data_IF_849709174546
#
_entry.id   IF_849709174546
#
_cell.length_a   1.000
_cell.length_b   1.000
_cell.length_c   1.000
_cell.angle_alpha   90.00
_cell.angle_beta   90.00
_cell.angle_gamma   90.00
#
_symmetry.space_group_name_H-M   'P 1'
#
loop_
_entity.id
_entity.type
_entity.pdbx_description
1 polymer ?
#
# COMPACT_ATOMS: atom_id res chain seq x y z
N UNK A 1 8.88 -5.98 16.34
CA UNK A 1 8.18 -6.63 15.34
C UNK A 1 6.39 -6.19 15.08
N UNK A 2 6.18 -5.49 16.06
CA UNK A 2 4.61 -4.71 16.16
C UNK A 2 4.72 -3.85 15.24
N UNK A 3 5.33 -2.68 15.08
CA UNK A 3 5.40 -1.69 14.34
C UNK A 3 5.47 -2.41 12.88
N UNK A 4 6.50 -2.90 12.49
CA UNK A 4 6.71 -3.01 11.31
C UNK A 4 5.34 -3.97 10.63
N UNK A 5 4.60 -4.73 11.49
CA UNK A 5 3.36 -5.28 10.77
C UNK A 5 2.57 -4.51 10.38
N UNK A 6 2.24 -3.45 11.29
CA UNK A 6 1.98 -2.22 11.59
C UNK A 6 1.88 -1.29 9.58
N UNK A 7 3.37 -0.74 10.17
CA UNK A 7 3.84 -0.39 8.59
C UNK A 7 3.45 -1.20 7.38
N UNK A 8 3.60 -2.91 7.11
CA UNK A 8 3.36 -3.30 6.64
C UNK A 8 1.82 -3.19 5.77
N UNK A 9 1.31 -3.16 6.87
CA UNK A 9 -0.64 -3.01 6.99
C UNK A 9 -1.11 -1.92 6.07
N UNK A 10 -0.32 -0.64 6.85
CA UNK A 10 -0.23 0.80 6.27
C UNK A 10 -0.31 0.93 4.88
N UNK A 11 1.16 -0.03 4.14
CA UNK A 11 1.56 0.23 3.02
C UNK A 11 0.81 -0.94 1.98
N UNK A 12 0.21 -1.92 2.74
CA UNK A 12 -1.04 -2.56 1.47
C UNK A 12 -2.13 -1.73 1.39
N UNK A 13 -2.78 -0.76 2.55
CA UNK A 13 -3.79 -0.10 2.11
C UNK A 13 -3.45 1.21 1.19
N UNK A 14 -2.34 1.69 1.34
CA UNK A 14 -1.51 2.83 0.72
C UNK A 14 -1.78 2.28 -1.04
N UNK A 15 -1.26 1.25 -0.96
CA UNK A 15 -0.55 0.19 -2.77
C UNK A 15 -2.45 -0.10 -3.07
N UNK A 16 -3.46 -0.37 -2.53
CA UNK A 16 -4.57 -0.10 -2.92
C UNK A 16 -4.97 1.16 -3.17
N UNK A 17 -5.12 1.90 -2.28
CA UNK A 17 -6.01 3.21 -2.49
C UNK A 17 -4.84 4.12 -4.23
N UNK A 18 -3.41 3.64 -3.95
CA UNK A 18 -3.05 4.03 -5.43
C UNK A 18 -2.98 3.72 -6.93
N UNK A 19 -3.76 1.98 -6.35
CA UNK A 19 -3.99 1.26 -8.01
C UNK A 19 -5.63 1.34 -7.96
N UNK A 20 -6.19 1.79 -7.07
CA UNK A 20 -7.82 2.17 -7.89
C UNK A 20 -7.09 3.75 -8.22
N UNK A 21 -6.60 4.35 -7.93
CA UNK A 21 -6.32 5.99 -8.64
C UNK A 21 -5.85 5.95 -9.72
N UNK A 22 -5.26 4.80 -10.75
CA UNK A 22 -4.78 4.38 -11.86
C UNK A 22 -4.46 5.43 -12.64
N UNK A 23 -2.88 5.71 -12.88
CA UNK A 23 -2.20 6.80 -13.70
C UNK A 23 -2.70 7.52 -14.46
N UNK A 24 -3.41 6.95 -15.63
CA UNK A 24 -4.51 7.68 -16.85
C UNK A 24 -5.47 8.56 -16.30
N UNK A 25 -6.19 8.27 -15.07
CA UNK A 25 -7.36 8.60 -14.90
C UNK A 25 -7.18 9.81 -13.66
N UNK A 26 -5.88 10.07 -13.40
CA UNK A 26 -6.11 10.39 -12.02
C UNK A 26 -5.92 12.23 -11.96
N UNK A 27 -5.75 12.65 -12.72
CA UNK A 27 -6.81 14.20 -12.88
C UNK A 27 -8.08 14.37 -13.01
N UNK A 28 -8.65 12.98 -13.98
CA UNK A 28 -10.09 13.29 -14.19
C UNK A 28 -10.43 12.58 -12.57
N UNK A 29 -10.19 11.88 -12.28
CA UNK A 29 -10.81 11.37 -10.93
C UNK A 29 -10.37 12.09 -9.87
N UNK A 30 -9.19 13.04 -9.51
CA UNK A 30 -9.34 13.43 -8.68
C UNK A 30 -10.32 14.81 -8.18
N UNK A 31 -10.48 15.61 -9.25
CA UNK A 31 -11.70 16.35 -9.33
C UNK A 31 -12.87 15.62 -8.99
N UNK A 32 -13.69 14.76 -10.08
CA UNK A 32 -14.43 14.01 -9.86
C UNK A 32 -14.94 13.17 -8.68
N UNK A 33 -13.57 12.83 -7.69
CA UNK A 33 -14.09 12.18 -6.16
C UNK A 33 -14.13 13.15 -5.49
N UNK A 34 -13.85 14.48 -6.03
CA UNK A 34 -13.24 15.49 -4.74
C UNK A 34 -12.23 15.48 -4.06
N UNK A 35 -11.21 15.16 -4.26
CA UNK A 35 -10.26 14.94 -3.58
C UNK A 35 -9.46 16.78 -4.17
N UNK A 36 -8.59 17.02 -3.73
CA UNK A 36 -7.52 18.13 -3.97
C UNK A 36 -6.45 17.85 -5.40
N UNK A 37 -6.25 18.53 -5.60
CA UNK A 37 -5.10 18.19 -6.98
C UNK A 37 -3.65 18.11 -6.17
N UNK A 38 -3.33 17.06 -6.14
CA UNK A 38 -2.00 16.55 -5.49
C UNK A 38 -1.98 15.44 -4.13
N UNK A 39 -3.07 15.08 -3.72
CA UNK A 39 -3.16 14.59 -2.55
C UNK A 39 -2.86 12.81 -3.26
N UNK A 40 -2.84 12.38 -4.24
CA UNK A 40 -2.10 11.66 -5.13
C UNK A 40 -0.27 11.59 -4.69
N UNK A 41 -0.01 12.67 -5.08
CA UNK A 41 1.37 12.62 -4.56
C UNK A 41 1.55 12.76 -3.09
N UNK A 42 0.79 13.31 -2.03
CA UNK A 42 0.80 13.20 -0.39
C UNK A 42 0.76 11.46 -0.54
N UNK A 43 0.22 10.98 -1.20
CA UNK A 43 -0.46 9.41 -0.85
C UNK A 43 1.49 8.49 -1.39
N UNK A 44 1.72 9.33 -2.30
CA UNK A 44 3.33 8.49 -2.89
C UNK A 44 4.24 8.74 -1.98
N UNK A 45 4.17 9.98 -1.51
CA UNK A 45 5.15 10.45 -0.36
C UNK A 45 4.94 9.72 0.84
N UNK A 46 3.81 9.76 1.62
CA UNK A 46 3.62 8.66 2.59
C UNK A 46 4.10 7.37 2.40
N UNK A 47 3.84 6.94 1.16
CA UNK A 47 4.03 5.19 1.27
C UNK A 47 5.92 5.10 1.01
N UNK A 48 6.45 6.20 0.58
CA UNK A 48 8.18 6.12 0.35
C UNK A 48 8.74 6.12 1.67
N UNK A 49 7.64 6.61 2.64
CA UNK A 49 7.84 7.25 4.51
C UNK A 49 7.68 5.74 4.92
N UNK A 50 6.76 5.61 4.84
CA UNK A 50 6.78 4.04 5.27
C UNK A 50 7.52 3.10 4.49
N UNK A 51 7.90 3.13 3.34
CA UNK A 51 8.62 1.93 2.77
C UNK A 51 10.14 2.12 3.63
N UNK A 52 10.60 3.16 3.44
CA UNK A 52 12.49 3.64 4.32
C UNK A 52 12.20 3.31 5.20
N UNK A 53 11.20 3.32 6.61
CA UNK A 53 11.36 2.83 7.45
C UNK A 53 11.16 1.11 8.08
N UNK A 54 11.18 0.39 7.01
CA UNK A 54 10.95 -1.26 7.21
C UNK A 54 12.48 -1.75 6.75
N UNK A 55 12.31 -2.80 7.55
CA UNK A 55 13.73 -3.69 6.76
C UNK A 55 13.77 -4.13 5.74
N UNK A 56 15.40 -3.89 5.08
CA UNK A 56 15.20 -3.76 3.35
C UNK A 56 14.98 -5.34 3.07
N UNK A 57 15.35 -5.89 3.69
CA UNK A 57 14.70 -7.66 4.01
C UNK A 57 13.02 -7.67 3.93
N UNK A 58 12.07 -6.97 4.82
CA UNK A 58 10.83 -7.53 4.85
C UNK A 58 10.09 -6.39 3.44
N UNK A 59 10.50 -5.33 3.23
CA UNK A 59 10.22 -4.89 1.98
C UNK A 59 10.38 -5.70 0.62
N UNK A 60 11.71 -6.05 0.40
CA UNK A 60 11.73 -6.49 -0.50
C UNK A 60 10.97 -7.88 -0.92
N UNK A 61 9.87 -8.77 0.43
CA UNK A 61 9.58 -9.91 0.47
C UNK A 61 8.11 -8.96 0.48
N UNK A 62 7.66 -8.07 0.41
CA UNK A 62 6.09 -7.43 0.44
C UNK A 62 6.59 -7.08 -0.69
N UNK A 63 7.04 -6.43 -1.96
CA UNK A 63 7.57 -6.05 -2.98
C UNK A 63 7.18 -7.30 -3.92
N UNK A 64 7.61 -8.25 -3.69
CA UNK A 64 7.58 -9.93 -4.20
C UNK A 64 6.20 -9.86 -3.87
N UNK A 65 5.86 -10.16 -3.08
CA UNK A 65 4.71 -11.02 -3.06
C UNK A 65 3.50 -10.08 -3.90
N UNK A 66 3.21 -8.73 -3.30
CA UNK A 66 2.51 -7.75 -3.66
C UNK A 66 2.13 -7.65 -5.40
N UNK A 67 3.20 -7.76 -6.03
CA UNK A 67 3.35 -8.26 -7.65
C UNK A 67 1.94 -9.11 -8.11
N UNK A 68 2.02 -10.37 -7.32
CA UNK A 68 0.96 -11.67 -7.42
C UNK A 68 0.09 -11.77 -7.14
N UNK A 69 -0.05 -10.97 -5.73
CA UNK A 69 -1.05 -10.95 -5.00
C UNK A 69 -2.13 -9.79 -4.58
N UNK A 70 -3.19 -9.43 -4.77
CA UNK A 70 -3.72 -8.04 -4.50
C UNK A 70 -4.11 -8.02 -2.42
N UNK A 71 -3.26 -8.85 -1.95
CA UNK A 71 -3.72 -8.42 -0.38
C UNK A 71 -2.00 -9.96 -0.41
N UNK A 72 -0.88 -8.81 -0.19
CA UNK A 72 0.51 -9.82 0.24
C UNK A 72 0.66 -9.53 1.71
N UNK A 73 -0.38 -9.21 2.82
CA UNK A 73 -0.37 -9.36 4.09
C UNK A 73 -1.28 -9.96 4.39
N UNK A 74 -1.96 -10.76 5.14
CA UNK A 74 -2.58 -11.04 5.71
C UNK A 74 -2.71 -11.76 6.91
N UNK A 75 -4.00 -12.15 7.95
CA UNK A 75 -4.24 -12.61 9.20
C UNK A 75 -4.11 -14.05 8.47
N UNK A 76 -3.24 -14.88 9.98
CA UNK A 76 -3.31 -16.21 10.06
C UNK A 76 -4.18 -16.68 11.70
N UNK A 77 -5.47 -17.60 11.09
CA UNK A 77 -6.52 -17.30 12.32
C UNK A 77 -5.71 -19.10 12.67
N UNK A 78 -5.61 -19.64 13.79
CA UNK A 78 -5.42 -21.20 14.28
C UNK A 78 -4.56 -21.96 12.84
N UNK A 79 -3.80 -21.31 12.26
CA UNK A 79 -3.04 -21.83 11.61
C UNK A 79 -3.57 -21.81 9.66
N UNK A 80 -4.44 -20.98 10.09
CA UNK A 80 -5.75 -20.96 8.65
C UNK A 80 -5.11 -19.33 7.89
N UNK A 81 -4.79 -19.92 6.78
CA UNK A 81 -4.71 -18.78 6.22
C UNK A 81 -6.09 -17.69 5.27
N UNK A 82 -5.57 -16.11 5.89
CA UNK A 82 -7.29 -16.15 5.63
C UNK A 82 -7.57 -14.60 4.57
N UNK A 83 -6.56 -15.19 3.51
CA UNK A 83 -6.16 -14.67 2.29
C UNK A 83 -5.86 -15.49 1.16
#
# INVERSE_FOLDING_TARGET
MKKQLKDLVTLQELDALLNELDEAQMREREEALGFTLGETDRLRAARAKLANGLRPEILRRYETVRRRHARAVVPSNRGVCMG
#
